data_IF_054331234697
#
_entry.id   IF_054331234697
#
_cell.length_a   1.000
_cell.length_b   1.000
_cell.length_c   1.000
_cell.angle_alpha   90.00
_cell.angle_beta   90.00
_cell.angle_gamma   90.00
#
_symmetry.space_group_name_H-M   'P 1'
#
loop_
_entity.id
_entity.type
_entity.pdbx_description
1 polymer ?
#
# COMPACT_ATOMS: atom_id res chain seq x y z
N UNK A 1 -25.72 27.61 35.92
CA UNK A 1 -25.34 27.93 34.82
C UNK A 1 -24.70 29.13 34.94
N UNK A 2 -23.63 29.83 35.02
CA UNK A 2 -23.37 31.47 35.47
C UNK A 2 -23.39 31.97 34.23
N UNK A 3 -23.38 31.70 33.19
CA UNK A 3 -22.75 32.23 31.21
C UNK A 3 -23.96 32.48 30.65
N UNK A 4 -25.05 31.96 30.61
CA UNK A 4 -26.39 32.64 30.25
C UNK A 4 -27.29 33.25 30.88
N UNK A 5 -27.49 34.09 30.61
CA UNK A 5 -29.12 34.70 31.24
C UNK A 5 -30.33 34.26 30.58
N UNK A 6 -31.17 33.59 30.97
CA UNK A 6 -32.57 32.86 30.49
C UNK A 6 -33.15 33.51 30.04
N UNK A 7 -34.06 33.38 28.95
CA UNK A 7 -35.57 34.43 28.86
C UNK A 7 -36.81 34.24 30.17
N UNK A 8 -36.16 33.75 30.88
CA UNK A 8 -37.23 34.33 32.44
C UNK A 8 -38.41 32.89 32.06
N UNK A 9 -38.61 32.06 31.38
CA UNK A 9 -39.29 31.27 30.72
C UNK A 9 -39.13 30.15 31.96
N UNK A 10 -40.00 29.55 32.09
CA UNK A 10 -40.25 28.08 33.22
C UNK A 10 -41.25 26.96 32.55
N UNK A 11 -40.95 25.89 32.19
CA UNK A 11 -41.72 24.83 32.57
C UNK A 11 -41.17 23.18 32.68
N UNK A 12 -42.37 22.44 32.51
CA UNK A 12 -42.08 20.97 32.49
C UNK A 12 -42.08 20.25 31.06
N UNK A 13 -41.30 19.21 30.83
CA UNK A 13 -41.00 18.19 30.10
C UNK A 13 -40.76 17.21 30.55
N UNK A 14 -41.34 15.84 29.81
CA UNK A 14 -40.58 14.44 29.85
C UNK A 14 -39.62 13.95 29.68
N UNK A 15 -38.74 13.61 29.89
CA UNK A 15 -37.69 13.29 29.10
C UNK A 15 -37.47 12.32 27.79
N UNK A 16 -38.86 11.45 27.79
CA UNK A 16 -39.11 9.96 27.10
C UNK A 16 -39.36 10.80 25.75
N UNK A 17 -39.81 9.92 24.81
CA UNK A 17 -40.46 10.05 23.32
C UNK A 17 -39.36 11.14 22.87
N UNK A 18 -37.87 11.37 22.99
CA UNK A 18 -37.04 12.29 22.12
C UNK A 18 -36.83 13.55 22.74
N UNK A 19 -37.75 13.94 24.09
CA UNK A 19 -37.54 15.32 24.86
C UNK A 19 -36.15 15.52 25.17
N UNK A 20 -35.28 14.94 25.81
CA UNK A 20 -34.01 14.94 26.54
C UNK A 20 -32.92 13.79 25.70
N UNK A 21 -31.57 14.58 26.38
CA UNK A 21 -30.03 13.93 25.36
C UNK A 21 -29.46 13.81 26.95
N UNK A 22 -29.10 12.57 27.00
CA UNK A 22 -28.23 12.36 28.21
C UNK A 22 -26.66 13.09 26.89
N UNK A 23 -25.69 13.28 28.53
CA UNK A 23 -24.67 14.13 27.84
C UNK A 23 -23.74 12.81 27.39
N UNK A 24 -23.12 13.00 26.85
CA UNK A 24 -22.36 11.88 26.19
C UNK A 24 -21.43 11.13 27.05
N UNK A 25 -20.79 11.69 27.87
CA UNK A 25 -20.08 10.88 28.76
C UNK A 25 -20.90 9.15 29.64
N UNK A 26 -22.25 9.59 29.44
CA UNK A 26 -23.58 8.96 30.66
C UNK A 26 -24.02 8.35 29.38
N UNK A 27 -24.07 8.81 28.05
CA UNK A 27 -24.80 8.19 27.08
C UNK A 27 -24.36 7.17 26.52
N UNK A 28 -22.56 7.51 26.58
CA UNK A 28 -21.99 6.21 26.20
C UNK A 28 -22.18 4.44 26.72
N UNK A 29 -21.80 4.85 28.17
CA UNK A 29 -22.06 3.54 28.97
C UNK A 29 -23.59 2.98 28.83
N UNK A 30 -24.21 4.07 28.68
CA UNK A 30 -26.02 3.56 28.55
C UNK A 30 -26.15 2.66 27.42
N UNK A 31 -25.32 3.49 26.30
CA UNK A 31 -25.63 2.64 25.08
C UNK A 31 -25.03 0.98 25.18
N UNK A 32 -23.96 1.26 26.17
CA UNK A 32 -23.31 -0.49 26.16
C UNK A 32 -24.17 -1.20 26.57
N UNK A 33 -25.15 -1.04 27.68
CA UNK A 33 -26.03 -1.76 28.68
C UNK A 33 -27.22 -2.18 27.15
N UNK A 34 -27.97 -1.24 26.72
CA UNK A 34 -28.96 -0.97 26.22
C UNK A 34 -28.27 -2.09 24.67
N UNK A 35 -27.45 -1.70 24.13
CA UNK A 35 -27.46 -2.58 22.81
C UNK A 35 -26.36 -4.10 23.11
N UNK A 36 -26.20 -4.30 24.55
CA UNK A 36 -25.02 -5.29 24.77
C UNK A 36 -23.89 -5.41 24.25
N UNK A 37 -23.29 -4.62 24.44
CA UNK A 37 -22.08 -4.40 23.69
C UNK A 37 -21.19 -5.36 24.44
N UNK A 38 -20.19 -6.34 24.10
CA UNK A 38 -19.56 -7.10 24.13
C UNK A 38 -17.49 -6.69 23.94
N UNK A 39 -17.61 -5.34 23.09
CA UNK A 39 -16.56 -5.24 22.53
C UNK A 39 -16.47 -4.30 21.97
N UNK A 40 -15.94 -2.88 22.32
CA UNK A 40 -15.71 -1.83 21.48
C UNK A 40 -14.30 -1.12 21.86
N UNK A 41 -13.91 -0.84 20.61
CA UNK A 41 -12.61 -0.30 20.64
C UNK A 41 -12.94 1.68 20.23
N UNK A 42 -12.11 1.91 21.04
CA UNK A 42 -12.18 3.93 20.96
C UNK A 42 -10.48 3.87 20.67
N UNK A 43 -10.66 5.67 19.97
CA UNK A 43 -8.83 6.17 19.61
C UNK A 43 -8.23 5.94 21.18
N UNK A 44 -6.97 6.32 20.90
CA UNK A 44 -6.26 5.89 22.70
C UNK A 44 -6.89 7.16 23.21
N UNK A 45 -6.95 8.21 22.75
CA UNK A 45 -7.32 9.66 23.47
C UNK A 45 -8.71 9.31 24.40
N UNK A 46 -9.00 8.70 24.26
CA UNK A 46 -10.56 8.02 25.39
C UNK A 46 -10.03 7.37 26.12
N UNK A 47 -8.95 6.34 25.85
CA UNK A 47 -8.65 5.28 27.01
C UNK A 47 -7.38 5.94 27.60
N UNK A 48 -6.45 7.27 28.08
CA UNK A 48 -5.69 8.29 28.72
C UNK A 48 -6.72 7.86 30.26
N UNK A 49 -5.84 8.02 31.11
CA UNK A 49 -6.21 7.88 32.71
C UNK A 49 -7.13 8.93 32.89
N UNK A 50 -8.04 8.60 33.71
CA UNK A 50 -9.35 9.76 33.91
C UNK A 50 -10.28 10.25 32.25
N UNK A 51 -9.52 9.28 31.42
CA UNK A 51 -10.23 9.97 30.19
C UNK A 51 -11.71 9.36 30.17
N UNK A 52 -12.91 9.23 29.26
CA UNK A 52 -14.27 9.20 29.14
C UNK A 52 -13.92 7.76 29.35
N UNK A 53 -13.42 7.01 28.84
CA UNK A 53 -13.32 5.19 29.17
C UNK A 53 -13.42 5.03 30.77
N UNK A 54 -12.44 5.75 31.24
CA UNK A 54 -12.46 5.28 32.93
C UNK A 54 -13.81 6.03 33.35
N UNK A 55 -14.65 7.19 32.91
CA UNK A 55 -15.61 7.54 33.26
C UNK A 55 -17.01 6.28 33.16
N UNK A 56 -16.46 6.09 32.15
CA UNK A 56 -17.71 5.19 30.71
C UNK A 56 -17.69 4.14 32.25
N UNK A 57 -16.21 3.22 32.44
CA UNK A 57 -16.57 1.70 32.93
C UNK A 57 -17.33 2.26 34.32
N UNK A 58 -16.65 3.19 35.09
CA UNK A 58 -17.54 3.80 36.59
C UNK A 58 -19.51 3.57 36.48
N UNK A 59 -19.58 4.23 35.50
CA UNK A 59 -21.04 4.39 34.94
C UNK A 59 -21.40 3.03 34.94
N UNK A 60 -21.11 2.34 33.87
CA UNK A 60 -21.46 1.09 33.74
C UNK A 60 -21.48 0.30 34.49
N UNK A 61 -20.74 -0.14 35.58
CA UNK A 61 -20.36 -0.43 36.76
C UNK A 61 -21.33 -0.32 37.53
N UNK A 62 -21.43 0.92 38.08
CA UNK A 62 -22.09 1.35 39.31
C UNK A 62 -23.23 1.69 39.57
N UNK A 63 -23.76 2.67 37.78
CA UNK A 63 -24.92 2.64 37.95
C UNK A 63 -25.89 1.94 37.19
N UNK A 64 -25.24 1.40 36.17
CA UNK A 64 -26.08 0.66 35.04
C UNK A 64 -25.64 -0.82 35.62
N UNK A 65 -24.66 -1.47 36.93
CA UNK A 65 -24.66 -2.49 37.15
C UNK A 65 -24.34 -3.57 35.55
N UNK A 66 -23.78 -2.97 34.60
CA UNK A 66 -23.23 -3.67 33.25
C UNK A 66 -21.92 -3.69 33.06
N UNK A 67 -20.89 -5.17 32.75
CA UNK A 67 -19.82 -4.88 32.78
C UNK A 67 -18.84 -4.02 32.04
N UNK A 68 -18.01 -3.59 31.95
CA UNK A 68 -17.29 -2.57 30.90
C UNK A 68 -16.74 -3.92 29.79
N UNK A 69 -17.28 -3.31 28.50
CA UNK A 69 -16.82 -4.17 27.02
C UNK A 69 -15.50 -4.15 27.15
N UNK A 70 -14.87 -5.36 26.37
CA UNK A 70 -13.47 -5.17 26.07
C UNK A 70 -13.26 -3.95 25.18
N UNK A 71 -12.08 -3.18 25.99
CA UNK A 71 -11.60 -2.12 24.88
C UNK A 71 -10.16 -2.53 24.08
N UNK A 72 -9.94 -2.19 23.23
CA UNK A 72 -9.49 -1.93 22.41
C UNK A 72 -9.21 -1.04 22.15
N UNK A 73 -7.88 -0.42 22.28
CA UNK A 73 -7.04 1.07 22.25
C UNK A 73 -6.64 1.39 21.27
N UNK A 74 -6.97 1.86 19.66
CA UNK A 74 -6.08 2.17 18.97
C UNK A 74 -5.54 3.31 18.69
N UNK A 75 -4.19 3.74 18.12
CA UNK A 75 -3.41 4.44 17.08
C UNK A 75 -3.86 5.45 16.31
N UNK A 76 -3.63 6.60 16.14
CA UNK A 76 -3.44 7.03 15.15
C UNK A 76 -3.63 7.42 13.71
N UNK A 77 -4.42 7.10 12.37
CA UNK A 77 -4.34 7.14 11.03
C UNK A 77 -3.97 8.52 10.71
N UNK A 78 -2.44 8.46 10.26
CA UNK A 78 -1.66 9.30 9.84
C UNK A 78 -1.61 9.69 8.48
N UNK A 79 -1.36 10.55 7.76
CA UNK A 79 -1.18 11.02 6.31
C UNK A 79 0.16 11.90 6.47
N UNK A 80 1.06 11.06 5.41
CA UNK A 80 2.21 11.86 5.11
C UNK A 80 3.06 11.87 6.83
N UNK A 81 3.23 10.94 7.78
CA UNK A 81 3.95 11.63 8.83
C UNK A 81 2.50 12.52 10.25
N UNK A 82 1.74 12.66 9.15
CA UNK A 82 0.58 13.92 10.31
C UNK A 82 -0.13 13.76 10.45
N UNK A 83 -0.84 13.74 11.97
CA UNK A 83 -2.42 13.43 12.55
C UNK A 83 -3.45 14.43 11.61
N UNK A 84 -4.32 13.44 10.97
CA UNK A 84 -5.44 13.52 10.10
C UNK A 84 -5.97 14.95 11.07
N UNK A 85 -6.56 16.05 10.74
CA UNK A 85 -6.87 16.90 11.51
C UNK A 85 -8.12 17.87 10.63
N UNK A 86 -9.43 17.33 10.87
CA UNK A 86 -10.72 18.12 10.20
C UNK A 86 -10.38 19.48 9.98
N UNK A 87 -10.05 20.31 11.11
CA UNK A 87 -10.14 21.73 11.11
C UNK A 87 -9.00 22.59 10.58
N UNK A 88 -8.13 21.62 9.77
CA UNK A 88 -6.67 22.45 8.97
C UNK A 88 -6.53 21.92 8.07
N UNK A 89 -7.86 21.67 6.99
CA UNK A 89 -7.54 21.12 5.68
C UNK A 89 -6.41 20.04 5.25
N UNK A 90 -5.93 19.71 5.84
CA UNK A 90 -4.87 19.46 5.72
C UNK A 90 -4.97 17.73 5.66
N UNK A 91 -5.68 16.43 5.71
CA UNK A 91 -5.88 15.64 5.79
C UNK A 91 -7.15 15.00 4.66
N UNK A 92 -6.37 14.03 3.49
CA UNK A 92 -7.25 13.28 3.10
C UNK A 92 -8.39 12.88 3.68
N UNK A 93 -9.64 13.17 3.01
CA UNK A 93 -10.62 12.61 3.55
C UNK A 93 -10.88 11.22 3.54
N UNK A 94 -11.18 10.49 4.57
CA UNK A 94 -12.05 9.05 4.33
C UNK A 94 -12.28 8.46 2.86
N UNK A 95 -12.97 9.35 2.30
CA UNK A 95 -13.97 9.06 1.14
C UNK A 95 -12.16 9.36 0.12
N UNK A 96 -10.90 10.52 0.15
CA UNK A 96 -10.09 10.60 -0.89
C UNK A 96 -9.26 9.21 -0.87
N UNK A 97 -9.15 8.74 0.18
CA UNK A 97 -8.36 7.49 0.74
C UNK A 97 -9.53 6.04 0.05
N UNK A 98 -10.09 5.90 0.58
CA UNK A 98 -11.14 5.23 -0.40
C UNK A 98 -11.30 4.84 -1.64
N UNK A 99 -10.95 5.73 -2.19
CA UNK A 99 -11.56 6.05 -3.75
C UNK A 99 -10.00 5.87 -4.62
N UNK A 100 -8.72 6.00 -4.03
CA UNK A 100 -7.65 5.53 -4.30
C UNK A 100 -7.10 3.89 -3.71
N UNK A 101 -7.79 3.28 -3.30
CA UNK A 101 -7.21 1.61 -3.30
C UNK A 101 -8.04 0.76 -3.27
N UNK A 102 -8.48 -0.27 -3.90
CA UNK A 102 -9.40 -1.27 -3.90
C UNK A 102 -9.90 -1.70 -2.84
N UNK A 103 -10.65 -2.52 -1.93
CA UNK A 103 -11.36 -2.59 -0.95
C UNK A 103 -10.59 -3.45 -0.05
N UNK A 104 -10.23 -4.48 -0.91
CA UNK A 104 -9.32 -5.55 -0.12
C UNK A 104 -7.50 -4.95 -0.06
N UNK A 105 -7.34 -3.63 -0.59
CA UNK A 105 -6.02 -3.14 -0.53
C UNK A 105 -6.25 -2.24 0.76
N UNK A 106 -7.27 -1.54 0.90
CA UNK A 106 -7.96 -0.97 2.10
C UNK A 106 -8.04 -1.40 3.20
N UNK A 107 -8.69 -2.41 3.31
CA UNK A 107 -8.51 -3.46 4.56
C UNK A 107 -7.05 -3.79 5.14
N UNK A 108 -6.30 -4.10 3.82
CA UNK A 108 -4.61 -4.86 4.35
C UNK A 108 -4.55 -3.20 5.28
N UNK A 109 -4.19 -2.16 4.68
CA UNK A 109 -3.50 -1.22 5.46
C UNK A 109 -4.36 -0.68 6.79
N UNK A 110 -5.65 -0.91 7.05
CA UNK A 110 -6.13 -0.72 7.90
C UNK A 110 -5.78 -2.56 9.27
N UNK A 111 -5.67 -3.08 8.77
CA UNK A 111 -5.38 -4.13 9.45
C UNK A 111 -3.90 -5.28 9.54
N UNK A 112 -3.18 -4.77 8.77
CA UNK A 112 -1.66 -5.10 9.00
C UNK A 112 -1.18 -4.50 9.90
N UNK A 113 -1.55 -3.23 10.69
CA UNK A 113 -0.89 -3.55 11.98
C UNK A 113 -1.49 -3.56 13.15
N UNK A 114 -0.78 -3.81 14.09
CA UNK A 114 -1.69 -3.78 15.61
C UNK A 114 -2.43 -2.60 16.08
N UNK A 115 -3.37 -2.43 16.73
CA UNK A 115 -4.38 -1.72 17.64
C UNK A 115 -3.34 -0.69 17.78
N UNK A 116 -2.63 -0.88 18.65
CA UNK A 116 -1.22 0.14 19.43
C UNK A 116 -0.28 0.73 18.48
N UNK A 117 -0.30 0.66 17.43
CA UNK A 117 0.95 0.83 15.87
C UNK A 117 0.12 2.14 15.39
N UNK A 118 0.84 3.10 15.47
CA UNK A 118 -0.14 4.25 14.51
C UNK A 118 -0.11 3.79 12.86
N UNK A 119 -1.00 3.62 11.70
CA UNK A 119 -1.07 3.75 10.62
C UNK A 119 -0.31 5.33 10.07
N UNK A 120 0.04 4.59 8.98
CA UNK A 120 0.78 6.25 8.26
C UNK A 120 0.28 5.77 6.40
N UNK A 121 -0.65 6.46 6.07
CA UNK A 121 -0.40 6.39 4.82
C UNK A 121 -0.31 7.58 4.12
N UNK A 122 1.13 6.80 3.27
CA UNK A 122 1.33 8.26 2.21
C UNK A 122 1.14 7.85 0.70
N UNK A 123 -0.15 8.90 0.49
CA UNK A 123 -0.51 8.09 -1.21
C UNK A 123 0.29 8.83 -2.14
N UNK A 124 1.13 10.13 -1.63
CA UNK A 124 2.24 10.64 -2.27
C UNK A 124 3.32 10.11 -2.63
N UNK A 125 3.71 8.82 -1.67
CA UNK A 125 4.95 8.03 -1.97
C UNK A 125 5.04 6.50 -2.28
N UNK A 126 5.73 5.91 -1.54
CA UNK A 126 5.69 4.21 -2.21
C UNK A 126 4.43 3.07 -1.12
N UNK A 127 3.70 4.07 -0.76
CA UNK A 127 2.38 3.28 0.41
C UNK A 127 1.63 2.23 -0.52
N UNK A 128 0.83 2.80 -1.64
CA UNK A 128 0.07 2.20 -2.36
C UNK A 128 0.98 1.19 -3.06
N UNK A 129 1.98 1.30 -3.81
CA UNK A 129 2.38 -0.16 -4.35
C UNK A 129 2.96 -1.21 -3.06
N UNK A 130 3.35 -0.62 -2.52
CA UNK A 130 3.65 -1.44 -1.22
C UNK A 130 2.75 -2.22 -0.59
N UNK A 131 1.55 -1.92 -0.49
CA UNK A 131 -0.13 -2.42 -0.12
C UNK A 131 0.28 -3.62 -0.62
N UNK A 132 0.02 -3.29 -2.26
CA UNK A 132 -0.11 -4.59 -3.05
C UNK A 132 0.86 -5.46 -3.38
N UNK A 133 2.27 -5.26 -3.03
CA UNK A 133 3.47 -5.94 -3.41
C UNK A 133 3.08 -6.85 -2.00
N UNK A 134 2.87 -6.54 -0.76
CA UNK A 134 2.66 -6.94 0.27
C UNK A 134 1.18 -7.79 0.32
N UNK A 135 0.40 -7.19 -0.39
CA UNK A 135 -0.83 -8.25 -0.40
C UNK A 135 -0.79 -9.35 -0.88
N UNK A 136 0.14 -9.25 -2.11
CA UNK A 136 0.61 -10.85 -2.96
C UNK A 136 1.23 -11.42 -2.47
N UNK A 137 2.33 -10.91 -1.68
CA UNK A 137 3.20 -11.91 -1.17
C UNK A 137 1.76 -12.42 0.58
N UNK A 138 1.28 -11.91 0.93
CA UNK A 138 0.30 -12.73 1.82
C UNK A 138 -0.48 -13.82 1.32
N UNK A 139 -0.90 -13.49 -0.04
CA UNK A 139 -1.67 -14.60 -0.62
C UNK A 139 -0.34 -15.38 -0.98
N UNK A 140 0.55 -15.25 -1.64
CA UNK A 140 1.37 -16.68 -1.53
C UNK A 140 1.41 -17.30 -0.42
N UNK A 141 1.76 -17.03 1.03
CA UNK A 141 1.49 -17.68 2.25
C UNK A 141 -0.13 -18.42 2.46
N UNK A 142 -1.02 -17.42 1.87
CA UNK A 142 -2.63 -18.15 1.74
C UNK A 142 -2.80 -19.50 1.00
N UNK A 143 -1.74 -19.41 -0.45
CA UNK A 143 -1.71 -20.58 -1.15
C UNK A 143 -0.82 -21.55 -1.32
N UNK A 144 0.20 -21.37 -0.19
CA UNK A 144 1.07 -22.32 0.14
C UNK A 144 2.46 -22.37 -0.82
N UNK A 145 2.25 -21.04 -1.40
CA UNK A 145 3.76 -20.86 -2.30
C UNK A 145 5.22 -20.95 -1.34
N UNK A 146 5.03 -20.55 -0.40
CA UNK A 146 6.25 -20.05 0.63
C UNK A 146 6.67 -21.59 1.34
N UNK A 147 8.04 -21.38 1.26
CA UNK A 147 8.62 -22.74 1.69
C UNK A 147 8.15 -23.37 3.23
N UNK A 148 8.45 -21.90 4.13
CA UNK A 148 8.21 -21.49 5.53
C UNK A 148 6.24 -21.03 5.58
N UNK A 149 5.61 -22.06 5.94
CA UNK A 149 4.41 -21.18 6.35
C UNK A 149 4.01 -20.18 7.79
N UNK A 150 3.65 -19.23 7.45
CA UNK A 150 3.05 -18.12 8.32
C UNK A 150 1.79 -18.19 8.54
N UNK A 151 1.07 -19.17 9.49
CA UNK A 151 -0.46 -19.22 9.61
C UNK A 151 -0.77 -17.33 9.41
N UNK A 152 -0.67 -16.61 10.53
CA UNK A 152 -1.03 -15.28 10.64
C UNK A 152 -1.11 -14.51 9.02
N UNK A 153 -0.01 -14.66 8.21
CA UNK A 153 -0.51 -14.22 7.24
C UNK A 153 -1.10 -14.23 6.19
N UNK A 154 -1.26 -15.78 6.01
CA UNK A 154 -2.37 -16.14 5.33
C UNK A 154 -3.79 -16.30 6.26
N UNK A 155 -3.79 -15.98 7.35
CA UNK A 155 -5.18 -15.35 8.28
C UNK A 155 -5.42 -13.94 7.80
N UNK A 156 -4.66 -13.52 7.92
CA UNK A 156 -4.25 -11.82 7.53
C UNK A 156 -4.78 -11.70 6.00
N UNK A 157 -4.57 -12.17 4.94
CA UNK A 157 -4.84 -12.31 3.79
C UNK A 157 -6.54 -12.34 3.56
N UNK A 158 -6.99 -13.43 3.98
CA UNK A 158 -7.78 -14.07 4.16
C UNK A 158 -9.28 -12.80 4.84
N UNK A 159 -8.51 -12.07 5.60
CA UNK A 159 -9.24 -11.28 6.65
C UNK A 159 -9.88 -10.06 5.45
N UNK A 160 -8.89 -9.64 4.71
CA UNK A 160 -8.51 -8.97 3.54
C UNK A 160 -9.76 -8.79 2.52
N UNK A 161 -10.29 -10.32 2.34
CA UNK A 161 -11.53 -10.50 1.39
C UNK A 161 -13.13 -9.93 1.58
N UNK A 162 -13.30 -8.96 0.81
CA UNK A 162 -14.37 -8.71 0.49
C UNK A 162 -15.80 -9.42 0.99
N UNK A 163 -15.75 -10.71 0.47
CA UNK A 163 -17.11 -11.91 0.28
C UNK A 163 -16.72 -13.07 1.45
N UNK A 164 -15.60 -12.41 2.53
CA UNK A 164 -15.86 -13.49 3.94
C UNK A 164 -17.10 -14.06 4.20
N UNK A 165 -17.08 -15.37 4.09
CA UNK A 165 -15.68 -16.47 4.50
C UNK A 165 -15.72 -17.00 3.23
N UNK A 166 -16.01 -16.44 2.57
CA UNK A 166 -15.91 -17.18 0.77
C UNK A 166 -14.35 -17.61 0.93
N UNK A 167 -13.98 -18.40 -0.21
CA UNK A 167 -12.56 -19.17 -0.01
C UNK A 167 -12.47 -18.18 -1.60
N UNK A 168 -11.22 -17.00 -1.14
CA UNK A 168 -9.96 -16.40 -2.37
C UNK A 168 -10.22 -17.21 -3.75
N UNK A 169 -9.77 -17.07 -4.69
CA UNK A 169 -9.69 -17.39 -5.62
C UNK A 169 -7.75 -17.31 -5.73
N UNK A 170 -7.28 -18.39 -6.08
CA UNK A 170 -5.72 -18.34 -6.17
C UNK A 170 -5.82 -17.95 -7.85
N UNK A 171 -5.19 -16.54 -7.75
CA UNK A 171 -4.90 -15.88 -8.94
C UNK A 171 -3.37 -15.59 -9.02
N UNK A 172 -3.21 -15.17 -10.35
CA UNK A 172 -1.34 -14.71 -10.97
C UNK A 172 -2.14 -13.59 -10.75
N UNK A 173 -0.69 -12.75 -9.96
CA UNK A 173 -0.95 -11.49 -10.04
C UNK A 173 0.36 -10.43 -10.56
N UNK A 174 -0.12 -9.33 -11.55
CA UNK A 174 1.01 -8.87 -12.46
C UNK A 174 1.69 -8.06 -10.79
N UNK A 175 3.08 -7.35 -10.52
CA UNK A 175 3.33 -6.48 -10.07
C UNK A 175 2.83 -4.92 -9.99
N UNK A 176 2.81 -4.26 -9.34
CA UNK A 176 1.65 -3.23 -9.26
C UNK A 176 2.48 -2.46 -10.07
N UNK A 177 3.79 -1.96 -9.49
CA UNK A 177 5.00 -1.23 -10.48
C UNK A 177 4.74 -1.65 -11.58
N UNK A 178 4.80 -2.19 -12.16
CA UNK A 178 4.99 -3.01 -13.46
C UNK A 178 3.84 -2.73 -14.26
N UNK A 179 2.69 -2.87 -13.60
CA UNK A 179 1.28 -2.27 -14.31
C UNK A 179 1.24 -1.14 -14.35
N UNK A 180 1.90 -0.38 -13.05
CA UNK A 180 1.87 1.46 -13.55
C UNK A 180 2.89 1.89 -14.28
N UNK A 181 3.83 1.10 -14.42
CA UNK A 181 4.94 1.77 -15.85
C UNK A 181 4.22 1.32 -17.16
N UNK A 182 3.76 -0.01 -17.00
CA UNK A 182 3.47 -0.44 -18.88
C UNK A 182 1.86 0.69 -19.51
N UNK A 183 1.12 1.15 -18.54
CA UNK A 183 -0.08 1.47 -18.78
C UNK A 183 -0.25 3.23 -18.99
N UNK A 184 1.59 3.56 -18.60
CA UNK A 184 2.28 4.86 -19.41
C UNK A 184 3.46 4.78 -20.69
N UNK A 185 3.21 3.58 -21.25
CA UNK A 185 3.55 3.26 -22.24
C UNK A 185 2.32 2.85 -23.74
N UNK A 186 2.32 3.88 -24.51
CA UNK A 186 1.70 4.00 -25.52
C UNK A 186 1.47 2.62 -26.72
N UNK A 187 3.35 2.48 -26.42
CA UNK A 187 4.07 1.12 -27.36
C UNK A 187 3.64 -0.70 -26.94
N UNK A 188 2.80 -0.47 -25.41
CA UNK A 188 2.97 -1.80 -24.93
C UNK A 188 1.45 -1.78 -24.60
N UNK A 189 0.88 -3.15 -24.94
CA UNK A 189 -0.68 -3.83 -24.88
C UNK A 189 -0.20 -4.65 -23.23
N UNK A 190 -0.77 -4.03 -22.27
CA UNK A 190 -1.03 -4.73 -20.43
C UNK A 190 -1.41 -6.04 -20.62
N UNK A 191 -2.45 -6.41 -21.28
CA UNK A 191 -2.57 -7.97 -21.75
C UNK A 191 -1.07 -8.52 -22.02
N UNK A 192 -0.61 -8.55 -22.98
CA UNK A 192 0.26 -9.02 -23.77
C UNK A 192 1.66 -9.27 -22.65
N UNK A 193 1.92 -7.84 -22.38
CA UNK A 193 3.03 -8.12 -21.27
C UNK A 193 2.83 -8.95 -19.98
N UNK A 194 1.61 -8.99 -19.41
CA UNK A 194 0.84 -9.74 -18.57
C UNK A 194 0.98 -11.39 -18.60
N UNK A 195 0.86 -11.81 -19.75
CA UNK A 195 0.92 -13.14 -20.66
C UNK A 195 2.33 -13.33 -20.59
N UNK A 196 3.08 -12.56 -21.10
CA UNK A 196 4.52 -12.51 -21.08
C UNK A 196 4.81 -12.60 -19.88
N UNK A 197 4.90 -12.00 -19.04
CA UNK A 197 5.49 -12.05 -17.51
C UNK A 197 4.76 -13.58 -16.71
N UNK A 198 3.72 -13.80 -16.86
CA UNK A 198 2.89 -15.13 -16.40
C UNK A 198 3.56 -16.21 -16.92
N UNK A 199 4.20 -16.16 -18.22
CA UNK A 199 4.69 -17.08 -19.11
C UNK A 199 3.56 -18.22 -19.88
N UNK A 200 2.11 -17.80 -19.67
CA UNK A 200 0.91 -18.70 -20.00
C UNK A 200 -0.10 -17.69 -20.45
N UNK A 201 -1.35 -18.29 -20.68
CA UNK A 201 -2.57 -17.08 -20.97
C UNK A 201 -3.16 -16.92 -19.67
N UNK A 202 -3.61 -15.48 -19.73
CA UNK A 202 -4.42 -15.25 -18.37
C UNK A 202 -5.96 -15.44 -18.60
N UNK A 203 -6.54 -16.38 -17.50
CA UNK A 203 -7.57 -17.04 -17.38
C UNK A 203 -8.51 -15.48 -17.20
N UNK A 204 -10.05 -15.52 -17.45
CA UNK A 204 -10.80 -13.91 -17.21
C UNK A 204 -10.77 -13.63 -15.92
N UNK A 205 -10.85 -14.20 -15.12
CA UNK A 205 -10.62 -13.68 -13.52
C UNK A 205 -9.49 -12.74 -13.31
N UNK A 206 -8.25 -13.57 -14.00
CA UNK A 206 -6.65 -12.87 -13.64
C UNK A 206 -6.72 -11.41 -14.49
N UNK A 207 -7.70 -11.64 -16.49
CA UNK A 207 -8.09 -10.53 -16.49
C UNK A 207 -8.44 -9.42 -16.26
N UNK A 208 -9.28 -9.38 -15.13
CA UNK A 208 -10.45 -8.52 -14.26
C UNK A 208 -10.00 -7.88 -13.03
N UNK A 209 -8.90 -8.72 -12.59
CA UNK A 209 -7.67 -8.44 -11.44
C UNK A 209 -6.59 -7.56 -11.98
N UNK A 210 -5.94 -7.48 -13.46
CA UNK A 210 -5.18 -7.25 -14.03
C UNK A 210 -6.15 -5.53 -14.52
N UNK A 211 -6.95 -5.60 -15.07
CA UNK A 211 -7.80 -4.25 -15.09
C UNK A 211 -8.09 -3.31 -14.08
N UNK A 212 -8.41 -3.98 -12.79
CA UNK A 212 -8.59 -3.71 -11.69
C UNK A 212 -7.67 -2.65 -11.33
N UNK A 213 -6.25 -3.78 -11.00
CA UNK A 213 -5.15 -2.92 -10.72
C UNK A 213 -4.34 -1.69 -11.57
N UNK A 214 -4.97 -1.91 -13.32
CA UNK A 214 -4.50 -0.93 -13.88
C UNK A 214 -5.90 0.19 -13.97
N UNK A 215 -7.20 -0.12 -13.43
CA UNK A 215 -7.82 1.52 -13.44
C UNK A 215 -7.43 2.58 -12.32
N UNK A 216 -6.54 1.47 -10.71
CA UNK A 216 -6.26 2.20 -9.82
C UNK A 216 -4.44 2.58 -9.55
N UNK A 217 -3.86 2.00 -10.79
CA UNK A 217 -2.61 2.66 -10.95
C UNK A 217 -2.64 3.48 -11.59
N UNK A 218 -3.74 4.20 -12.50
CA UNK A 218 -4.13 5.12 -13.71
C UNK A 218 -4.77 6.49 -12.89
N UNK A 219 -5.15 5.84 -12.13
CA UNK A 219 -5.78 6.72 -10.80
C UNK A 219 -4.86 7.44 -9.74
N UNK A 220 -3.73 6.64 -9.59
CA UNK A 220 -2.63 7.00 -8.41
C UNK A 220 -1.33 7.66 -9.18
N UNK A 221 -1.23 7.49 -10.46
CA UNK A 221 -0.34 8.06 -11.39
C UNK A 221 -1.02 9.77 -11.67
N UNK A 222 -2.29 9.81 -11.88
CA UNK A 222 -2.48 11.27 -12.15
C UNK A 222 -2.98 11.93 -11.07
N UNK A 223 -3.05 11.46 -10.02
CA UNK A 223 -3.62 12.71 -8.91
C UNK A 223 -2.11 12.32 -8.15
N UNK A 224 -1.46 11.41 -7.86
CA UNK A 224 -0.67 11.37 -6.66
C UNK A 224 1.07 10.71 -6.85
N UNK A 225 1.03 9.88 -7.74
CA UNK A 225 2.56 9.35 -7.74
C UNK A 225 3.60 10.37 -7.92
N UNK A 226 4.45 9.64 -7.12
CA UNK A 226 6.05 10.76 -7.16
C UNK A 226 6.68 11.03 -8.24
N UNK A 227 7.06 11.57 -8.69
CA UNK A 227 7.89 11.94 -9.84
C UNK A 227 9.19 10.58 -10.40
N UNK A 228 9.21 9.78 -9.44
CA UNK A 228 10.09 8.48 -10.05
C UNK A 228 9.16 7.52 -10.14
N UNK A 229 7.81 7.41 -10.35
CA UNK A 229 6.85 6.19 -11.00
C UNK A 229 6.64 7.16 -12.62
N UNK A 230 6.44 8.29 -12.50
CA UNK A 230 6.54 9.14 -13.83
C UNK A 230 7.59 8.79 -14.72
N UNK A 231 6.89 7.83 -16.23
CA UNK A 231 7.82 7.38 -16.66
C UNK A 231 7.69 8.33 -18.17
N UNK A 232 8.64 8.72 -19.18
CA UNK A 232 8.92 9.01 -20.11
C UNK A 232 9.68 8.38 -20.93
N UNK A 233 9.52 7.24 -21.94
CA UNK A 233 10.31 6.27 -22.66
C UNK A 233 11.63 6.64 -23.54
N UNK A 234 12.77 6.98 -23.34
CA UNK A 234 13.41 7.36 -24.32
C UNK A 234 13.28 6.26 -25.35
N UNK A 235 13.14 6.65 -26.71
CA UNK A 235 13.31 5.90 -27.63
C UNK A 235 14.80 5.47 -28.05
N UNK A 236 14.71 4.40 -28.89
CA UNK A 236 16.11 4.06 -29.52
C UNK A 236 16.35 4.97 -30.49
N UNK A 237 15.48 6.11 -31.20
CA UNK A 237 16.25 6.91 -31.92
C UNK A 237 16.70 8.12 -31.27
N UNK A 238 16.41 8.49 -30.38
CA UNK A 238 16.79 9.49 -29.04
C UNK A 238 18.35 9.27 -28.08
N UNK A 239 18.57 8.45 -28.59
CA UNK A 239 19.68 7.26 -27.73
C UNK A 239 21.28 7.85 -28.18
N UNK A 240 21.94 8.94 -28.39
CA UNK A 240 22.96 9.06 -28.91
C UNK A 240 23.93 8.43 -27.57
N UNK A 241 24.87 7.60 -28.33
CA UNK A 241 25.97 7.48 -27.87
C UNK A 241 27.09 8.37 -26.87
N UNK A 242 26.89 9.59 -27.27
CA UNK A 242 27.57 10.24 -26.65
C UNK A 242 26.74 10.85 -24.96
N UNK A 243 26.22 10.39 -24.70
CA UNK A 243 25.25 10.64 -23.91
C UNK A 243 25.53 9.58 -22.33
N UNK A 244 26.00 8.49 -22.52
CA UNK A 244 26.61 7.50 -21.96
C UNK A 244 27.24 7.81 -20.60
N UNK A 245 26.43 7.90 -19.13
CA UNK A 245 26.83 8.30 -18.27
C UNK A 245 28.37 7.60 -17.92
N UNK A 246 29.34 8.26 -17.16
CA UNK A 246 30.65 8.02 -17.31
C UNK A 246 30.61 7.27 -15.74
N UNK A 247 31.12 6.00 -16.45
CA UNK A 247 31.00 4.95 -15.00
C UNK A 247 32.33 4.90 -14.25
N UNK A 248 32.00 4.68 -13.36
CA UNK A 248 33.60 4.34 -12.75
C UNK A 248 34.14 2.61 -12.89
N UNK A 249 35.44 2.56 -12.20
CA UNK A 249 35.86 1.02 -12.92
C UNK A 249 35.22 0.00 -12.40
N UNK A 250 34.33 0.28 -10.46
CA UNK A 250 34.00 -0.74 -10.33
C UNK A 250 32.67 -0.75 -11.18
N UNK A 251 31.73 0.38 -11.43
CA UNK A 251 30.94 0.22 -12.47
C UNK A 251 30.55 -0.48 -13.85
N UNK A 252 32.21 -0.17 -14.17
CA UNK A 252 32.44 -0.77 -15.70
C UNK A 252 32.29 -2.39 -15.33
N UNK A 253 33.08 -3.18 -14.25
CA UNK A 253 33.50 -4.00 -13.98
C UNK A 253 31.72 -4.67 -13.51
N UNK A 254 30.90 -3.85 -13.24
CA UNK A 254 29.80 -4.43 -12.52
C UNK A 254 28.80 -4.50 -14.33
N UNK A 255 28.91 -3.69 -14.89
CA UNK A 255 28.34 -3.88 -16.07
C UNK A 255 28.84 -4.91 -17.18
N UNK A 256 30.14 -5.07 -16.85
CA UNK A 256 30.59 -6.38 -17.60
C UNK A 256 29.90 -7.51 -17.18
N UNK A 257 29.75 -7.65 -16.00
CA UNK A 257 29.16 -9.12 -15.02
C UNK A 257 27.54 -8.84 -15.67
N UNK A 258 27.36 -7.99 -15.63
CA UNK A 258 25.74 -8.54 -15.72
C UNK A 258 25.44 -8.75 -17.31
N UNK A 259 26.44 -8.13 -17.99
CA UNK A 259 25.87 -8.59 -19.60
C UNK A 259 26.16 -9.87 -19.37
N UNK A 260 27.15 -10.31 -19.01
CA UNK A 260 27.62 -11.84 -19.11
C UNK A 260 26.62 -12.99 -18.39
N UNK A 261 26.07 -12.52 -17.49
CA UNK A 261 24.81 -13.30 -16.86
C UNK A 261 23.58 -13.36 -17.65
N UNK A 262 23.66 -11.90 -18.03
CA UNK A 262 22.00 -11.76 -18.74
C UNK A 262 21.87 -12.36 -19.92
N UNK A 263 23.09 -12.51 -20.93
CA UNK A 263 23.06 -13.41 -21.96
C UNK A 263 22.22 -14.67 -21.88
N UNK A 264 22.82 -15.69 -20.47
CA UNK A 264 21.81 -16.96 -20.90
C UNK A 264 20.56 -16.85 -19.08
N UNK A 265 20.27 -15.68 -19.01
CA UNK A 265 18.80 -15.49 -17.97
C UNK A 265 18.01 -15.84 -18.72
N UNK A 266 17.15 -16.55 -18.54
CA UNK A 266 15.32 -16.49 -18.95
C UNK A 266 14.74 -14.53 -18.82
N UNK A 267 14.61 -14.51 -19.41
CA UNK A 267 14.02 -12.72 -19.65
C UNK A 267 12.28 -12.77 -19.25
N UNK A 268 12.67 -13.07 -17.45
CA UNK A 268 11.77 -12.76 -16.60
C UNK A 268 12.15 -11.57 -15.59
N UNK A 269 11.25 -10.55 -15.13
CA UNK A 269 11.55 -9.47 -14.07
C UNK A 269 12.04 -10.12 -13.23
N UNK A 270 11.94 -11.30 -12.54
CA UNK A 270 12.58 -12.11 -11.16
C UNK A 270 13.74 -12.50 -11.92
N UNK A 271 14.24 -13.31 -12.80
CA UNK A 271 15.42 -13.83 -12.79
C UNK A 271 16.51 -12.83 -13.51
N UNK A 272 15.69 -11.37 -14.06
CA UNK A 272 16.61 -10.41 -14.53
C UNK A 272 17.08 -9.36 -12.91
N UNK A 273 16.42 -9.33 -12.17
CA UNK A 273 16.24 -9.01 -10.61
C UNK A 273 17.09 -10.03 -9.92
N UNK A 274 17.11 -10.73 -10.12
CA UNK A 274 17.76 -11.47 -9.15
C UNK A 274 19.92 -11.65 -9.77
N UNK A 275 19.89 -11.48 -10.68
CA UNK A 275 20.53 -10.86 -11.98
C UNK A 275 21.48 -9.84 -11.51
N UNK A 276 21.09 -8.96 -11.03
CA UNK A 276 21.31 -7.89 -10.45
C UNK A 276 22.05 -7.72 -9.39
N UNK A 277 21.17 -8.04 -8.74
CA UNK A 277 21.38 -7.80 -7.15
C UNK A 277 22.17 -9.14 -6.43
N UNK A 278 22.41 -10.25 -7.91
CA UNK A 278 23.48 -11.34 -7.32
C UNK A 278 25.01 -10.19 -7.60
N UNK A 279 24.70 -9.75 -8.70
CA UNK A 279 26.32 -8.93 -9.25
C UNK A 279 26.47 -7.67 -7.72
N UNK A 280 25.59 -6.96 -7.42
CA UNK A 280 25.64 -5.99 -6.18
C UNK A 280 25.95 -6.81 -5.30
N UNK A 281 25.65 -7.78 -4.65
CA UNK A 281 26.24 -8.63 -3.46
C UNK A 281 27.51 -8.86 -3.89
N UNK A 282 27.97 -9.65 -5.09
CA UNK A 282 29.64 -10.11 -5.04
C UNK A 282 30.08 -8.69 -4.91
N UNK A 283 30.11 -7.52 -5.78
CA UNK A 283 30.98 -6.92 -6.11
C UNK A 283 31.25 -5.48 -4.57
N UNK A 284 30.18 -6.34 -4.08
CA UNK A 284 30.17 -5.37 -2.27
C UNK A 284 29.28 -4.30 -2.61
N UNK A 285 28.69 -3.50 -3.68
CA UNK A 285 28.55 -2.56 -4.13
C UNK A 285 27.13 -1.58 -3.66
N UNK A 286 27.51 -0.43 -3.00
CA UNK A 286 25.98 0.39 -2.85
C UNK A 286 24.82 0.54 -3.64
N UNK A 287 23.15 -0.09 -3.13
CA UNK A 287 22.63 0.16 -4.30
C UNK A 287 22.34 1.31 -5.51
N UNK A 288 22.78 2.27 -5.02
CA UNK A 288 22.94 3.63 -5.99
C UNK A 288 24.10 3.29 -7.26
N UNK A 289 24.90 2.73 -6.60
CA UNK A 289 26.21 2.88 -7.35
C UNK A 289 25.82 1.62 -8.52
N UNK A 290 25.24 0.40 -8.50
CA UNK A 290 24.75 0.04 -9.58
C UNK A 290 23.31 0.64 -10.34
N UNK A 291 22.27 0.45 -9.55
CA UNK A 291 21.14 1.06 -10.32
C UNK A 291 21.29 2.44 -11.16
N UNK A 292 21.36 3.16 -10.15
CA UNK A 292 21.80 4.95 -10.81
C UNK A 292 22.06 4.42 -12.37
N UNK A 293 23.05 4.36 -12.57
CA UNK A 293 23.45 4.00 -13.98
C UNK A 293 23.19 3.33 -15.34
N UNK A 294 22.52 2.22 -14.41
CA UNK A 294 21.17 1.80 -15.13
C UNK A 294 19.89 2.52 -15.65
N UNK A 295 19.59 3.08 -14.45
CA UNK A 295 18.56 4.24 -14.78
C UNK A 295 19.04 5.46 -15.80
N UNK A 296 19.82 5.67 -15.44
CA UNK A 296 20.83 6.49 -16.46
C UNK A 296 20.44 6.30 -17.98
N UNK A 297 20.73 4.88 -17.96
CA UNK A 297 21.03 4.44 -19.30
C UNK A 297 20.11 4.03 -20.24
N UNK A 298 19.02 3.96 -19.40
CA UNK A 298 17.23 3.10 -20.00
C UNK A 298 16.03 4.26 -20.00
N UNK A 299 16.61 5.06 -18.61
CA UNK A 299 15.26 5.98 -18.22
C UNK A 299 15.63 7.42 -18.11
N UNK A 300 16.91 7.91 -18.23
CA UNK A 300 17.61 9.47 -18.00
C UNK A 300 17.44 9.79 -16.77
N UNK A 301 17.76 8.82 -15.84
CA UNK A 301 17.26 9.10 -14.27
C UNK A 301 18.06 8.59 -13.18
N UNK A 302 17.74 9.27 -12.18
CA UNK A 302 18.82 8.35 -11.01
C UNK A 302 18.10 7.20 -10.31
N UNK A 303 16.75 6.90 -10.42
CA UNK A 303 15.84 6.21 -9.53
C UNK A 303 14.91 5.86 -10.14
N UNK A 304 13.95 4.72 -9.50
CA UNK A 304 13.10 4.21 -10.18
C UNK A 304 12.64 3.22 -9.13
N UNK A 305 11.51 2.18 -9.77
CA UNK A 305 11.14 0.90 -9.15
C UNK A 305 11.95 -0.06 -9.94
N UNK A 306 12.04 -1.32 -8.67
CA UNK A 306 12.90 -2.33 -9.38
C UNK A 306 13.42 -2.55 -10.87
N UNK A 307 14.60 -2.38 -11.22
CA UNK A 307 15.35 -2.32 -12.32
C UNK A 307 14.74 -3.30 -13.03
N UNK A 308 14.91 -4.79 -12.63
CA UNK A 308 14.95 -5.96 -13.31
C UNK A 308 13.60 -6.24 -13.41
N UNK A 309 12.36 -5.65 -13.01
CA UNK A 309 11.37 -5.82 -13.56
C UNK A 309 11.16 -4.69 -14.62
N UNK A 310 11.68 -3.54 -14.45
CA UNK A 310 11.37 -2.84 -16.06
C UNK A 310 12.46 -3.23 -16.96
N UNK A 311 13.42 -3.65 -16.62
CA UNK A 311 14.60 -4.18 -17.97
C UNK A 311 13.37 -5.28 -18.55
N UNK A 312 12.56 -6.34 -17.93
CA UNK A 312 12.37 -7.24 -18.51
C UNK A 312 10.71 -6.83 -19.69
N UNK A 313 10.33 -5.37 -19.50
CA UNK A 313 9.79 -5.52 -20.32
C UNK A 313 10.48 -4.84 -22.10
N UNK A 314 11.78 -4.10 -21.30
CA UNK A 314 12.32 -4.09 -22.80
C UNK A 314 12.94 -5.22 -23.37
N UNK A 315 13.40 -5.26 -25.03
CA UNK A 315 13.60 -6.41 -25.87
C UNK A 315 14.96 -6.71 -25.45
N UNK A 316 15.44 -8.17 -24.89
CA UNK A 316 16.75 -8.41 -24.47
C UNK A 316 17.91 -8.22 -25.24
N UNK A 317 17.74 -8.10 -26.70
CA UNK A 317 18.76 -7.67 -27.51
C UNK A 317 19.18 -6.27 -27.20
N UNK A 318 17.85 -5.60 -27.41
CA UNK A 318 18.21 -4.13 -26.86
C UNK A 318 18.69 -3.70 -25.15
N UNK A 319 18.48 -4.40 -24.48
CA UNK A 319 19.09 -4.24 -23.38
C UNK A 319 20.37 -4.58 -22.96
N UNK A 320 20.77 -5.62 -23.83
CA UNK A 320 22.28 -6.69 -24.02
C UNK A 320 22.98 -5.57 -24.69
N UNK A 321 22.47 -5.40 -25.91
CA UNK A 321 23.49 -4.12 -26.73
C UNK A 321 23.87 -2.36 -26.02
N UNK A 322 22.74 -2.18 -25.31
CA UNK A 322 23.04 -0.67 -24.72
C UNK A 322 23.92 -1.25 -23.21
N UNK A 323 24.27 -1.77 -22.44
CA UNK A 323 24.70 -2.91 -21.31
C UNK A 323 25.86 -3.07 -22.17
N UNK A 324 26.13 -3.66 -23.08
CA UNK A 324 27.43 -4.14 -23.87
C UNK A 324 28.27 -2.79 -24.42
N UNK A 325 27.98 -1.41 -24.37
CA UNK A 325 28.56 -0.47 -25.01
C UNK A 325 29.31 0.18 -23.58
N UNK A 326 29.33 -0.71 -22.38
CA UNK A 326 30.04 -0.09 -21.04
C UNK A 326 31.33 -1.45 -20.96
N UNK A 327 30.61 -2.32 -21.43
CA UNK A 327 31.66 -4.09 -21.29
C UNK A 327 33.08 -3.98 -21.81
#
# INVERSE_FOLDING_TARGET
MKWAKGCGHSGTVSPFDGHAKLPWKVEWPAKWKVMNVKIEGAGKDHSAAGGSRDIGRRICEEIFHYPEPLNIPYEFFNIAGKKMSASKGLGASAKEVSDLLPPKILKLLMIRKQPNQPIDFDPEGVTIPQLFDEHDRLADYAFGRQEKPEPDFARTFTLTQTDFPKKPADLWHMRFTLVAFIVQMPHLALPEEAEKAKGSALTEAEKSNLQERADYAKRWLKALAPAQFRFTFVQDADFAPEELPALSAAQKQAFTMIHRQLKETPWTGEEVHKVLHAVKTELNMPPKEIFAPLYQLFFKRDDGPQMGWLLSTLPKEEVLKRIGLYS
#
